data_IF_042145280074
#
_entry.id   IF_042145280074
#
_cell.length_a   1.000
_cell.length_b   1.000
_cell.length_c   1.000
_cell.angle_alpha   90.00
_cell.angle_beta   90.00
_cell.angle_gamma   90.00
#
_symmetry.space_group_name_H-M   'P 1'
#
loop_
_entity.id
_entity.type
_entity.pdbx_description
1 polymer ?
#
# COMPACT_ATOMS: atom_id res chain seq x y z
N UNK A 1 9.35 2.48 -30.69
CA UNK A 1 9.40 4.06 -30.20
C UNK A 1 8.38 3.87 -29.25
N UNK A 2 7.58 3.36 -29.10
CA UNK A 2 6.77 3.60 -27.07
C UNK A 2 7.04 3.10 -26.41
N UNK A 3 7.92 1.91 -26.18
CA UNK A 3 8.84 1.41 -25.24
C UNK A 3 9.63 2.88 -23.99
N UNK A 4 10.61 3.03 -25.49
CA UNK A 4 11.92 4.34 -25.58
C UNK A 4 10.92 5.42 -24.42
N UNK A 5 9.61 6.06 -25.62
CA UNK A 5 9.26 7.06 -24.66
C UNK A 5 8.63 6.78 -23.39
N UNK A 6 8.33 6.00 -22.93
CA UNK A 6 7.85 5.30 -21.46
C UNK A 6 8.83 5.31 -20.68
N UNK A 7 9.92 4.66 -20.81
CA UNK A 7 11.26 4.39 -20.13
C UNK A 7 11.73 6.10 -19.91
N UNK A 8 11.79 6.66 -21.32
CA UNK A 8 12.31 8.38 -20.99
C UNK A 8 11.19 8.83 -19.77
N UNK A 9 9.88 8.78 -20.22
CA UNK A 9 9.39 9.73 -19.56
C UNK A 9 9.54 9.30 -18.10
N UNK A 10 9.12 7.88 -18.00
CA UNK A 10 9.36 7.54 -16.42
C UNK A 10 10.40 7.90 -15.80
N UNK A 11 12.11 7.70 -15.97
CA UNK A 11 13.20 8.55 -16.09
C UNK A 11 13.21 9.92 -15.11
N UNK A 12 12.41 10.92 -16.14
CA UNK A 12 12.17 12.20 -15.84
C UNK A 12 11.36 12.00 -14.80
N UNK A 13 10.59 11.61 -14.62
CA UNK A 13 8.83 11.37 -13.64
C UNK A 13 9.63 11.41 -12.22
N UNK A 14 10.79 10.18 -12.44
CA UNK A 14 11.13 9.44 -11.35
C UNK A 14 12.11 10.47 -10.72
N UNK A 15 12.80 10.97 -11.16
CA UNK A 15 14.16 11.94 -10.92
C UNK A 15 13.47 13.35 -10.75
N UNK A 16 12.22 14.15 -11.02
CA UNK A 16 11.76 14.96 -10.22
C UNK A 16 10.73 14.27 -9.65
N UNK A 17 10.14 13.94 -9.11
CA UNK A 17 9.69 13.01 -7.87
C UNK A 17 10.42 13.25 -6.74
N UNK A 18 12.00 12.14 -6.88
CA UNK A 18 12.69 12.43 -6.56
C UNK A 18 13.60 13.79 -5.61
N UNK A 19 13.66 14.25 -6.62
CA UNK A 19 14.17 15.67 -6.15
C UNK A 19 13.13 16.60 -5.15
N UNK A 20 11.85 16.66 -5.60
CA UNK A 20 10.75 17.02 -4.04
C UNK A 20 10.74 16.49 -3.17
N UNK A 21 11.26 15.04 -3.24
CA UNK A 21 11.44 14.24 -1.81
C UNK A 21 13.02 14.74 -1.31
N UNK A 22 13.53 14.82 -1.79
CA UNK A 22 15.29 15.04 -1.19
C UNK A 22 14.69 16.57 -0.65
N UNK A 23 14.47 17.27 -1.10
CA UNK A 23 14.32 18.93 -0.73
C UNK A 23 13.14 18.98 0.21
N UNK A 24 12.37 18.12 0.57
CA UNK A 24 11.77 18.51 2.04
C UNK A 24 12.11 16.83 2.93
N UNK A 25 13.07 16.34 2.28
CA UNK A 25 14.09 15.23 3.19
C UNK A 25 14.86 16.28 4.32
N UNK A 26 16.15 17.46 3.40
CA UNK A 26 16.51 18.16 3.92
C UNK A 26 16.16 19.03 4.79
N UNK A 27 14.71 19.30 4.15
CA UNK A 27 14.15 20.91 4.79
C UNK A 27 13.88 20.12 6.39
N UNK A 28 13.21 18.57 6.64
CA UNK A 28 12.82 18.02 8.20
C UNK A 28 14.03 17.87 8.55
N UNK A 29 14.95 17.77 7.95
CA UNK A 29 16.31 17.04 8.69
C UNK A 29 17.16 18.36 9.16
N UNK A 30 17.10 19.38 8.39
CA UNK A 30 17.45 20.85 8.96
C UNK A 30 16.88 21.23 10.57
N UNK A 31 15.48 20.86 10.26
CA UNK A 31 14.39 21.52 11.41
C UNK A 31 14.83 20.36 12.72
N UNK A 32 15.18 19.18 12.48
CA UNK A 32 15.57 18.50 13.46
C UNK A 32 16.80 18.14 14.24
N UNK A 33 17.64 19.37 13.18
CA UNK A 33 19.63 19.06 13.49
C UNK A 33 20.41 18.00 12.89
N UNK A 34 19.44 17.10 12.15
CA UNK A 34 20.29 16.70 11.40
C UNK A 34 21.43 17.04 10.60
N UNK A 35 22.89 16.83 10.96
CA UNK A 35 23.79 16.77 9.25
C UNK A 35 23.67 16.60 8.03
N UNK A 36 23.23 17.56 7.20
CA UNK A 36 23.13 17.29 6.06
C UNK A 36 23.54 16.27 5.26
N UNK A 37 24.96 16.29 5.53
CA UNK A 37 25.82 15.24 4.62
C UNK A 37 25.95 13.71 4.88
N UNK A 38 25.30 13.43 6.25
CA UNK A 38 25.03 12.64 6.55
C UNK A 38 23.50 12.13 5.67
N UNK A 39 22.63 12.85 5.71
CA UNK A 39 21.66 12.56 5.46
C UNK A 39 21.23 12.59 3.17
N UNK A 40 22.42 12.98 2.74
CA UNK A 40 22.09 12.89 1.35
C UNK A 40 22.83 11.71 1.04
N UNK A 41 23.64 11.16 1.83
CA UNK A 41 24.34 10.12 1.64
C UNK A 41 23.60 8.83 2.09
N UNK A 42 23.18 8.94 3.15
CA UNK A 42 22.01 8.27 3.41
C UNK A 42 20.47 7.96 2.18
N UNK A 43 20.05 8.93 1.98
CA UNK A 43 19.05 9.19 0.63
C UNK A 43 19.66 8.68 -0.59
N UNK A 44 20.88 8.55 -1.01
CA UNK A 44 21.90 8.23 -2.43
C UNK A 44 21.85 6.77 -2.02
N UNK A 45 22.06 5.97 -0.88
CA UNK A 45 22.53 4.82 -1.04
C UNK A 45 20.97 3.94 -0.76
N UNK A 46 20.10 4.77 0.37
CA UNK A 46 18.85 4.15 0.14
C UNK A 46 18.26 3.77 -1.10
N UNK A 47 18.02 5.10 -2.32
CA UNK A 47 17.59 4.81 -3.48
C UNK A 47 18.39 4.17 -4.40
N UNK A 48 19.61 3.76 -4.49
CA UNK A 48 20.16 2.67 -5.23
C UNK A 48 20.02 1.36 -4.81
N UNK A 49 19.83 0.78 -3.17
CA UNK A 49 19.66 -0.43 -2.87
C UNK A 49 17.93 -0.53 -2.80
N UNK A 50 17.14 0.29 -2.57
CA UNK A 50 15.90 0.29 -2.82
C UNK A 50 15.45 -0.29 -4.81
N UNK A 51 15.79 0.75 -5.36
CA UNK A 51 15.86 0.03 -6.90
C UNK A 51 16.23 -1.07 -7.46
N UNK A 52 17.41 -1.80 -6.93
CA UNK A 52 17.89 -2.99 -7.30
C UNK A 52 17.10 -3.83 -6.49
N UNK A 53 16.82 -3.63 -5.58
CA UNK A 53 15.68 -4.52 -4.04
C UNK A 53 14.20 -4.61 -4.95
N UNK A 54 13.85 -3.69 -5.49
CA UNK A 54 12.34 -3.43 -5.87
C UNK A 54 12.29 -4.48 -7.25
N UNK A 55 13.35 -3.99 -8.09
CA UNK A 55 13.59 -4.48 -9.95
C UNK A 55 14.01 -6.20 -9.87
N UNK A 56 14.85 -6.53 -8.58
CA UNK A 56 14.51 -7.70 -8.41
C UNK A 56 13.52 -8.74 -8.31
N UNK A 57 12.47 -7.85 -7.09
CA UNK A 57 11.44 -8.61 -6.81
C UNK A 57 10.90 -8.35 -7.64
N UNK A 58 10.66 -7.67 -8.35
CA UNK A 58 9.54 -7.09 -9.91
C UNK A 58 9.78 -8.36 -10.69
N UNK A 59 11.05 -8.38 -11.43
CA UNK A 59 11.89 -9.51 -12.26
C UNK A 59 11.25 -10.90 -11.90
N UNK A 60 11.43 -11.29 -10.45
CA UNK A 60 11.35 -12.64 -9.80
C UNK A 60 9.80 -12.96 -9.79
N UNK A 61 8.99 -12.13 -9.66
CA UNK A 61 7.35 -12.01 -8.96
C UNK A 61 6.73 -12.16 -10.63
N UNK A 62 7.12 -11.22 -11.50
CA UNK A 62 7.15 -11.34 -13.01
C UNK A 62 7.14 -12.27 -13.93
N UNK A 63 8.47 -13.18 -13.90
CA UNK A 63 8.95 -14.31 -14.18
C UNK A 63 8.06 -15.57 -14.46
N UNK A 64 7.20 -15.75 -15.44
CA UNK A 64 6.09 -17.08 -15.51
C UNK A 64 6.60 -18.39 -15.24
N UNK A 65 6.06 -18.90 -14.37
CA UNK A 65 5.74 -20.54 -13.90
C UNK A 65 5.73 -21.65 -15.47
N UNK A 66 6.12 -22.46 -15.78
CA UNK A 66 5.72 -23.36 -16.20
C UNK A 66 4.19 -23.64 -16.95
N UNK A 67 3.82 -23.65 -15.91
CA UNK A 67 2.79 -23.68 -16.67
C UNK A 67 1.62 -22.73 -16.75
N UNK A 68 2.45 -21.57 -16.55
CA UNK A 68 1.63 -20.08 -16.84
C UNK A 68 2.67 -20.21 -18.53
N UNK A 69 3.50 -20.25 -19.14
CA UNK A 69 3.98 -20.47 -20.41
C UNK A 69 3.15 -21.36 -21.17
N UNK A 70 2.85 -22.44 -20.20
CA UNK A 70 1.59 -23.31 -21.24
C UNK A 70 0.39 -22.83 -21.59
N UNK A 71 -0.57 -21.91 -20.51
CA UNK A 71 -1.50 -20.85 -21.01
C UNK A 71 -1.11 -20.09 -21.61
N UNK A 72 -0.06 -19.46 -21.69
CA UNK A 72 0.35 -18.41 -23.34
C UNK A 72 0.79 -17.13 -22.30
N UNK A 73 0.68 -17.07 -20.78
CA UNK A 73 0.80 -16.04 -20.33
C UNK A 73 2.36 -15.49 -19.98
N UNK A 74 3.03 -14.49 -20.82
CA UNK A 74 4.17 -14.22 -20.38
C UNK A 74 4.96 -13.16 -19.23
N UNK A 75 3.71 -12.54 -18.81
CA UNK A 75 4.13 -11.65 -17.53
C UNK A 75 2.84 -12.18 -16.29
N UNK A 76 3.55 -12.38 -15.59
CA UNK A 76 2.52 -13.18 -14.34
C UNK A 76 2.08 -12.16 -13.15
N UNK A 77 2.74 -10.55 -13.47
CA UNK A 77 1.98 -9.78 -12.73
C UNK A 77 0.70 -9.21 -14.11
N UNK A 78 -0.79 -8.70 -12.80
CA UNK A 78 -1.67 -8.78 -13.82
C UNK A 78 -2.32 -10.04 -13.71
N UNK A 79 -2.26 -11.28 -13.32
CA UNK A 79 -3.15 -12.80 -13.33
C UNK A 79 -3.66 -12.49 -12.21
N UNK A 80 -3.86 -13.60 -12.17
CA UNK A 80 -5.12 -13.87 -10.63
C UNK A 80 -4.17 -14.48 -9.69
N UNK A 81 -2.79 -14.82 -10.08
CA UNK A 81 -1.90 -15.44 -8.66
C UNK A 81 -1.25 -13.55 -8.22
N UNK A 82 -1.12 -12.75 -9.41
CA UNK A 82 -0.42 -11.52 -8.70
C UNK A 82 -1.32 -10.52 -9.33
N UNK A 83 -2.33 -9.97 -8.72
CA UNK A 83 -3.04 -9.14 -9.16
C UNK A 83 -2.71 -7.53 -8.83
N UNK A 84 -2.25 -7.14 -10.11
CA UNK A 84 -2.07 -5.37 -9.90
C UNK A 84 -2.87 -4.95 -10.55
N UNK A 85 -4.17 -4.04 -10.11
CA UNK A 85 -4.87 -2.95 -10.30
C UNK A 85 -4.95 -2.00 -10.72
N UNK A 86 -3.37 -1.47 -9.65
CA UNK A 86 -3.12 -0.36 -9.83
C UNK A 86 -2.09 -0.34 -11.41
N UNK A 87 -1.51 -0.97 -11.41
CA UNK A 87 -0.52 -1.42 -12.60
C UNK A 87 -1.77 -1.33 -13.64
N UNK A 88 -2.83 -2.40 -14.04
CA UNK A 88 -3.42 -2.78 -15.33
C UNK A 88 -3.61 -1.35 -15.71
N UNK A 89 -4.48 -0.15 -14.81
CA UNK A 89 -5.25 0.70 -14.94
C UNK A 89 -4.05 1.72 -15.71
N UNK A 90 -3.09 1.80 -15.04
CA UNK A 90 -1.93 2.65 -15.73
C UNK A 90 -1.70 2.18 -17.30
N UNK A 91 -1.33 0.83 -17.08
CA UNK A 91 -0.70 0.11 -18.75
C UNK A 91 -2.20 0.36 -19.76
N UNK A 92 -3.05 0.53 -19.33
CA UNK A 92 -4.94 0.62 -20.39
C UNK A 92 -4.42 2.32 -20.51
N UNK A 93 -4.15 2.68 -19.54
CA UNK A 93 -4.24 4.27 -19.60
C UNK A 93 -3.32 4.68 -21.17
N UNK A 94 -2.13 4.16 -20.74
CA UNK A 94 -0.91 4.15 -21.33
C UNK A 94 -1.23 4.14 -22.73
N UNK A 95 -1.61 2.31 -22.66
CA UNK A 95 -1.65 1.99 -24.17
C UNK A 95 -2.94 2.74 -24.94
N UNK A 96 -4.39 3.36 -24.63
CA UNK A 96 -5.04 3.96 -25.15
C UNK A 96 -4.60 5.23 -25.50
N UNK A 97 -3.52 5.81 -24.54
CA UNK A 97 -3.31 7.38 -25.47
C UNK A 97 -2.25 7.06 -26.54
N UNK A 98 -1.35 6.02 -26.40
CA UNK A 98 -0.41 6.08 -27.31
C UNK A 98 -0.77 5.49 -28.44
N UNK A 99 -1.78 4.74 -28.60
CA UNK A 99 -2.27 4.27 -29.93
C UNK A 99 -3.61 4.66 -30.27
N UNK A 100 -3.57 6.34 -29.62
CA UNK A 100 -4.95 6.73 -30.01
C UNK A 100 -6.43 6.57 -29.80
N UNK A 101 -6.24 5.18 -29.03
CA UNK A 101 -7.21 4.12 -28.78
C UNK A 101 -8.00 4.51 -27.78
N UNK A 102 -8.07 5.48 -27.02
CA UNK A 102 -8.44 6.07 -25.34
C UNK A 102 -9.60 6.16 -26.05
N UNK A 103 -10.92 5.69 -24.91
CA UNK A 103 -11.86 5.48 -24.86
C UNK A 103 -12.58 6.90 -24.33
N UNK A 104 -12.63 8.26 -24.68
CA UNK A 104 -12.83 9.31 -24.73
C UNK A 104 -14.32 9.33 -23.68
N UNK A 105 -15.21 8.52 -23.80
CA UNK A 105 -16.49 8.95 -23.04
C UNK A 105 -16.16 8.57 -21.92
N UNK A 106 -15.41 7.45 -21.51
CA UNK A 106 -15.05 7.43 -20.06
C UNK A 106 -14.55 8.08 -19.14
N UNK A 107 -13.28 8.89 -20.14
CA UNK A 107 -12.52 9.87 -19.61
C UNK A 107 -13.42 11.50 -19.01
N UNK A 108 -14.40 11.46 -19.80
CA UNK A 108 -15.54 12.97 -19.50
C UNK A 108 -16.32 12.37 -18.72
N UNK A 109 -16.75 11.27 -18.82
CA UNK A 109 -17.60 10.99 -17.49
C UNK A 109 -17.31 10.38 -16.57
N UNK A 110 -15.74 10.32 -15.95
CA UNK A 110 -14.92 10.65 -14.97
C UNK A 110 -14.73 11.96 -14.60
N UNK A 111 -14.04 12.64 -15.52
CA UNK A 111 -13.98 13.99 -15.49
C UNK A 111 -15.35 15.06 -14.77
N UNK A 112 -16.60 14.42 -15.58
CA UNK A 112 -18.13 15.06 -14.90
C UNK A 112 -18.04 14.69 -13.19
N UNK A 113 -17.55 13.31 -12.67
CA UNK A 113 -17.92 12.91 -11.72
C UNK A 113 -16.87 13.60 -10.77
N UNK A 114 -15.81 13.50 -10.68
CA UNK A 114 -14.59 14.24 -10.02
C UNK A 114 -15.16 15.48 -9.81
N UNK A 115 -15.29 16.24 -10.85
CA UNK A 115 -15.78 17.89 -10.38
C UNK A 115 -17.04 17.27 -9.39
N UNK A 116 -18.17 16.57 -10.01
CA UNK A 116 -19.30 16.85 -9.13
C UNK A 116 -19.00 16.68 -7.62
N UNK A 117 -17.56 15.66 -7.45
CA UNK A 117 -17.56 15.16 -5.87
C UNK A 117 -16.46 16.37 -5.46
N UNK A 118 -16.14 17.12 -5.72
CA UNK A 118 -14.86 17.89 -5.73
C UNK A 118 -16.06 19.05 -5.19
N UNK A 119 -16.85 19.94 -6.14
CA UNK A 119 -18.09 20.71 -5.77
C UNK A 119 -18.93 19.67 -4.36
N UNK A 120 -19.15 18.46 -4.04
CA UNK A 120 -19.64 17.97 -2.95
C UNK A 120 -18.26 18.10 -1.81
N UNK A 121 -17.33 18.70 -2.06
CA UNK A 121 -16.42 18.62 -0.78
C UNK A 121 -15.70 17.15 -0.48
N UNK A 122 -16.29 16.24 -1.59
CA UNK A 122 -15.52 15.11 -1.37
C UNK A 122 -14.02 15.01 -2.26
N UNK A 123 -12.75 14.93 -1.65
CA UNK A 123 -11.90 14.78 -2.31
C UNK A 123 -12.20 13.80 -3.52
N UNK A 124 -11.78 14.70 -4.94
CA UNK A 124 -12.16 13.32 -5.84
C UNK A 124 -11.27 11.96 -6.17
N UNK A 125 -9.64 12.36 -5.38
CA UNK A 125 -9.01 11.49 -5.77
C UNK A 125 -9.08 10.21 -4.55
N UNK A 126 -9.95 10.42 -3.55
CA UNK A 126 -9.98 9.52 -2.27
C UNK A 126 -11.25 8.73 -2.82
N UNK A 127 -12.54 9.40 -3.17
CA UNK A 127 -13.25 8.82 -4.42
C UNK A 127 -13.10 7.69 -5.43
N UNK A 128 -12.36 8.30 -6.53
CA UNK A 128 -11.94 7.41 -7.27
C UNK A 128 -11.15 5.73 -6.99
N UNK A 129 -10.31 6.44 -5.99
CA UNK A 129 -9.62 4.86 -5.32
C UNK A 129 -10.41 4.01 -5.07
N UNK A 130 -11.67 4.83 -4.26
CA UNK A 130 -12.51 3.47 -3.84
C UNK A 130 -13.21 2.55 -4.86
N UNK A 131 -13.44 3.48 -5.94
CA UNK A 131 -14.21 2.90 -6.71
C UNK A 131 -13.94 1.81 -8.10
N UNK A 132 -12.08 1.74 -7.92
CA UNK A 132 -11.37 0.85 -8.78
C UNK A 132 -10.82 -0.17 -8.32
N UNK A 133 -10.69 -0.20 -6.90
CA UNK A 133 -10.69 -1.36 -5.74
C UNK A 133 -11.72 -2.43 -6.04
N UNK A 134 -11.68 -3.71 -5.98
CA UNK A 134 -12.32 -4.95 -5.61
C UNK A 134 -13.42 -4.49 -4.33
N UNK A 135 -14.36 -4.65 -4.30
CA UNK A 135 -15.33 -4.60 -3.03
C UNK A 135 -14.48 -4.98 -1.56
N UNK A 136 -13.72 -6.24 -2.03
CA UNK A 136 -13.29 -6.83 -0.54
C UNK A 136 -12.16 -6.28 -0.24
N UNK A 137 -11.45 -5.20 -0.74
CA UNK A 137 -10.16 -3.93 -0.40
C UNK A 137 -10.85 -2.89 -0.11
N UNK A 138 -11.71 -2.76 -1.13
CA UNK A 138 -12.61 -1.09 -0.04
C UNK A 138 -13.49 -1.44 0.88
N UNK A 139 -14.17 -2.62 1.34
CA UNK A 139 -14.82 -2.93 2.79
C UNK A 139 -13.64 -2.69 3.62
N UNK A 140 -12.63 -3.76 3.51
CA UNK A 140 -11.30 -3.64 4.38
C UNK A 140 -10.86 -1.99 4.76
N UNK A 141 -10.54 -1.68 3.76
CA UNK A 141 -10.45 0.25 3.72
C UNK A 141 -11.36 0.78 4.62
N UNK A 142 -12.79 0.48 4.08
CA UNK A 142 -13.77 1.46 5.20
C UNK A 142 -13.84 0.57 6.77
N UNK A 143 -13.74 -0.48 7.07
CA UNK A 143 -13.98 -1.05 8.59
C UNK A 143 -12.50 -0.21 9.07
N UNK A 144 -11.13 0.04 8.39
CA UNK A 144 -10.20 0.36 9.11
C UNK A 144 -10.35 2.01 9.30
N UNK A 145 -11.45 2.78 8.44
CA UNK A 145 -11.16 4.09 8.22
C UNK A 145 -12.81 4.54 9.52
N UNK A 146 -13.67 3.45 9.56
CA UNK A 146 -14.72 3.19 10.64
C UNK A 146 -14.07 3.03 12.02
N UNK A 147 -13.08 2.08 11.93
CA UNK A 147 -12.45 2.47 13.46
C UNK A 147 -11.35 3.55 14.16
N UNK A 148 -10.67 3.80 12.83
CA UNK A 148 -10.28 5.34 13.20
C UNK A 148 -11.44 6.43 13.45
N UNK A 149 -12.67 6.96 12.57
CA UNK A 149 -13.44 7.45 13.38
C UNK A 149 -14.10 7.01 14.64
N UNK A 150 -14.35 5.76 15.08
CA UNK A 150 -14.85 5.58 16.37
C UNK A 150 -13.96 5.94 17.69
N UNK A 151 -12.66 5.86 17.26
CA UNK A 151 -11.60 6.43 18.71
C UNK A 151 -11.70 7.93 18.59
N UNK A 152 -11.77 8.28 16.94
CA UNK A 152 -11.35 9.81 17.10
C UNK A 152 -12.61 10.43 18.18
N UNK A 153 -13.93 9.72 17.51
CA UNK A 153 -15.85 10.00 18.53
C UNK A 153 -15.06 9.90 19.90
N UNK A 154 -14.54 8.89 20.38
CA UNK A 154 -14.35 8.41 21.41
C UNK A 154 -13.70 9.23 22.63
N UNK A 155 -12.51 9.78 22.07
CA UNK A 155 -11.44 10.25 22.31
C UNK A 155 -11.66 12.37 22.91
N UNK A 156 -12.66 12.40 21.82
CA UNK A 156 -13.26 13.70 21.92
C UNK A 156 -14.56 13.82 22.81
N UNK A 157 -14.98 12.36 23.40
CA UNK A 157 -15.68 12.81 24.58
C UNK A 157 -15.59 12.52 25.78
N UNK A 158 -14.22 12.09 25.96
CA UNK A 158 -13.71 11.84 26.72
C UNK A 158 -12.88 12.86 27.51
N UNK A 159 -13.47 14.35 27.13
CA UNK A 159 -12.95 15.36 27.36
C UNK A 159 -11.29 15.28 27.76
N UNK A 160 -10.16 14.56 26.70
CA UNK A 160 -8.68 14.54 26.78
C UNK A 160 -8.90 16.07 25.44
N UNK A 161 -8.87 17.11 26.39
CA UNK A 161 -8.10 18.58 25.52
C UNK A 161 -6.57 17.90 25.05
N UNK A 162 -6.51 16.93 23.94
CA UNK A 162 -5.95 17.04 22.70
C UNK A 162 -6.89 17.56 21.45
N UNK A 163 -6.90 18.84 21.52
CA UNK A 163 -6.53 19.58 19.94
C UNK A 163 -5.12 19.25 19.60
N UNK A 164 -4.33 17.92 19.48
CA UNK A 164 -3.66 17.43 18.58
C UNK A 164 -3.61 17.94 17.31
N UNK A 165 -2.70 18.88 17.17
CA UNK A 165 -1.89 19.15 15.33
C UNK A 165 -1.94 17.74 14.63
N UNK A 166 -2.56 18.09 13.09
CA UNK A 166 -3.23 16.59 12.48
C UNK A 166 -1.80 15.57 12.42
N UNK A 167 -1.05 16.61 12.78
CA UNK A 167 0.70 15.66 12.38
C UNK A 167 1.49 15.22 13.91
N UNK A 168 0.54 15.22 15.05
CA UNK A 168 0.35 14.07 16.19
C UNK A 168 -0.58 13.20 16.28
N UNK A 169 -1.51 13.42 15.63
CA UNK A 169 -2.65 12.36 14.82
C UNK A 169 -2.03 11.39 14.42
N UNK A 170 -1.05 11.96 13.01
CA UNK A 170 -0.39 10.68 12.36
C UNK A 170 0.57 9.75 13.28
N UNK A 171 1.25 10.66 14.38
CA UNK A 171 1.99 10.15 15.07
C UNK A 171 1.38 8.98 16.07
N UNK A 172 0.37 9.20 16.22
CA UNK A 172 -1.02 8.32 17.15
C UNK A 172 -0.44 6.40 17.56
N UNK A 173 -0.22 6.26 18.64
CA UNK A 173 0.16 4.60 18.19
C UNK A 173 -0.70 4.31 18.06
N UNK A 174 -1.90 4.31 17.64
CA UNK A 174 -2.98 3.34 16.52
C UNK A 174 -2.49 3.25 15.26
N UNK A 175 -2.04 4.85 15.04
CA UNK A 175 -1.83 4.75 13.09
C UNK A 175 -0.22 4.33 12.94
N UNK A 176 0.99 4.48 14.45
CA UNK A 176 2.25 3.57 14.02
C UNK A 176 2.12 2.14 14.19
N UNK A 177 1.31 1.73 15.18
CA UNK A 177 1.22 0.02 14.83
C UNK A 177 0.76 0.05 13.85
N UNK A 178 -0.64 0.54 13.01
CA UNK A 178 -0.91 0.20 11.67
C UNK A 178 -0.10 0.19 10.68
N UNK A 179 0.56 1.18 10.46
CA UNK A 179 1.64 1.53 9.34
C UNK A 179 3.27 -0.10 9.65
N UNK A 180 3.40 -0.23 10.80
CA UNK A 180 4.16 -1.30 11.29
C UNK A 180 3.66 -2.82 11.19
N UNK A 181 2.16 -2.80 11.02
CA UNK A 181 1.79 -4.40 10.43
C UNK A 181 1.56 -4.03 8.66
N UNK A 182 1.18 -2.79 8.34
CA UNK A 182 1.51 -2.48 6.71
C UNK A 182 2.67 -3.10 6.31
N UNK A 183 3.65 -2.48 6.66
CA UNK A 183 5.08 -2.34 6.40
C UNK A 183 5.93 -4.24 6.88
N UNK A 184 5.37 -4.30 7.55
CA UNK A 184 5.60 -5.93 8.14
C UNK A 184 4.71 -7.02 7.37
N UNK A 185 3.59 -6.74 7.43
CA UNK A 185 3.17 -7.63 6.41
C UNK A 185 3.32 -7.53 4.49
N UNK A 186 3.72 -6.45 3.83
CA UNK A 186 4.39 -6.33 2.54
C UNK A 186 5.93 -7.23 2.53
N UNK A 187 7.14 -6.64 3.86
CA UNK A 187 8.08 -7.17 3.44
C UNK A 187 7.57 -9.37 3.86
N UNK A 188 7.05 -9.58 4.48
CA UNK A 188 7.07 -10.78 5.14
C UNK A 188 5.69 -11.81 3.49
N UNK A 189 5.68 -10.67 3.01
CA UNK A 189 4.34 -11.53 1.60
C UNK A 189 5.53 -11.47 0.44
N UNK A 190 6.35 -10.54 0.35
CA UNK A 190 7.47 -10.01 -0.53
C UNK A 190 8.41 -11.51 -0.23
N UNK A 191 8.65 -12.09 0.53
CA UNK A 191 9.75 -12.85 1.46
C UNK A 191 8.78 -14.43 1.22
N UNK A 192 7.44 -14.51 1.48
CA UNK A 192 6.63 -15.64 0.94
C UNK A 192 6.90 -15.76 -0.78
N UNK A 193 6.92 -14.60 -1.44
CA UNK A 193 6.84 -14.68 -2.56
C UNK A 193 7.92 -14.94 -3.26
N UNK A 194 8.82 -15.01 -3.04
CA UNK A 194 10.58 -14.96 -3.65
C UNK A 194 10.69 -16.54 -3.15
N UNK A 195 10.53 -17.20 -1.88
CA UNK A 195 10.02 -18.42 -1.55
C UNK A 195 9.67 -19.39 -2.60
N UNK A 196 8.37 -18.61 -2.82
CA UNK A 196 7.08 -19.36 -3.16
C UNK A 196 7.88 -19.94 -4.93
N UNK A 197 8.70 -18.72 -5.44
CA UNK A 197 9.03 -18.56 -6.71
C UNK A 197 10.30 -19.61 -6.99
N UNK A 198 10.90 -20.31 -5.65
CA UNK A 198 12.09 -21.27 -6.12
C UNK A 198 11.58 -22.62 -6.18
N UNK A 199 11.43 -23.87 -6.89
CA UNK A 199 11.06 -24.92 -6.55
C UNK A 199 11.49 -25.67 -5.52
N UNK A 200 12.69 -25.84 -5.04
CA UNK A 200 12.94 -26.29 -3.68
C UNK A 200 12.29 -25.94 -2.38
N UNK A 201 12.27 -24.59 -2.84
CA UNK A 201 11.49 -23.90 -1.26
C UNK A 201 9.98 -23.89 -1.47
N UNK A 202 9.41 -23.92 -2.70
CA UNK A 202 7.80 -24.01 -2.57
C UNK A 202 7.27 -25.44 -2.03
N UNK A 203 8.03 -26.47 -2.11
CA UNK A 203 7.72 -27.52 -1.50
C UNK A 203 7.78 -27.95 0.42
N UNK A 204 8.68 -26.91 0.87
CA UNK A 204 9.20 -26.31 2.07
C UNK A 204 7.81 -25.65 2.62
N UNK A 205 7.49 -24.12 2.14
CA UNK A 205 6.12 -23.02 1.83
C UNK A 205 5.41 -24.18 2.34
N UNK A 206 4.51 -25.23 1.50
CA UNK A 206 3.80 -26.16 1.13
C UNK A 206 3.20 -26.95 2.70
N UNK A 207 4.78 -27.41 2.83
CA UNK A 207 4.77 -28.50 3.94
C UNK A 207 4.17 -27.46 5.47
N UNK A 208 4.71 -26.02 5.27
CA UNK A 208 4.51 -25.24 6.28
C UNK A 208 2.81 -24.59 6.28
N UNK A 209 2.28 -24.88 5.07
CA UNK A 209 0.92 -24.04 4.98
C UNK A 209 0.25 -25.39 5.74
N UNK A 210 -0.84 -24.63 6.89
CA UNK A 210 -1.93 -25.05 7.23
C UNK A 210 -3.02 -25.12 6.65
N UNK A 211 -2.85 -24.38 5.41
CA UNK A 211 -4.63 -24.05 4.73
C UNK A 211 -5.15 -25.05 4.59
N UNK A 212 -4.23 -26.51 4.23
CA UNK A 212 -5.06 -27.47 3.69
C UNK A 212 -5.96 -28.19 4.76
N UNK A 213 -4.87 -28.24 6.00
CA UNK A 213 -4.96 -29.11 7.26
C UNK A 213 -6.40 -27.82 7.85
N UNK A 214 -6.54 -26.71 8.12
CA UNK A 214 -7.55 -25.60 8.34
C UNK A 214 -8.83 -25.78 7.54
N UNK A 215 -8.79 -25.80 6.14
CA UNK A 215 -9.69 -25.72 5.40
C UNK A 215 -10.29 -27.44 5.40
N UNK A 216 -9.69 -28.90 5.64
CA UNK A 216 -10.14 -29.79 5.56
C UNK A 216 -10.90 -30.27 7.20
N UNK A 217 -10.41 -29.59 7.97
CA UNK A 217 -11.26 -29.24 9.42
C UNK A 217 -12.66 -28.42 9.36
N UNK A 218 -12.20 -27.36 8.64
CA UNK A 218 -13.38 -26.61 9.49
C UNK A 218 -14.56 -26.38 8.21
N UNK A 219 -14.62 -27.00 6.79
CA UNK A 219 -14.88 -26.91 5.75
C UNK A 219 -14.46 -24.99 4.66
N UNK A 220 -14.62 -25.13 3.53
CA UNK A 220 -14.14 -23.72 2.65
C UNK A 220 -15.20 -22.70 3.78
N UNK A 221 -16.62 -22.91 3.97
CA UNK A 221 -17.53 -21.78 4.75
C UNK A 221 -16.76 -21.33 6.14
N UNK A 222 -16.25 -22.35 7.06
CA UNK A 222 -15.60 -22.37 8.07
C UNK A 222 -13.99 -21.71 8.15
N UNK A 223 -13.37 -21.83 6.92
CA UNK A 223 -12.01 -21.19 6.63
C UNK A 223 -12.52 -19.73 6.76
N UNK A 224 -13.24 -19.31 5.70
CA UNK A 224 -13.84 -18.00 5.19
C UNK A 224 -14.26 -17.17 6.49
N UNK A 225 -15.23 -18.07 7.83
CA UNK A 225 -15.59 -17.48 9.13
C UNK A 225 -14.03 -17.12 10.05
N UNK A 226 -12.91 -18.38 9.51
CA UNK A 226 -11.74 -17.56 10.69
C UNK A 226 -11.05 -16.46 9.87
N UNK A 227 -11.31 -16.31 8.78
CA UNK A 227 -10.53 -15.24 7.82
C UNK A 227 -11.07 -13.89 8.77
N UNK A 228 -12.69 -13.83 8.63
CA UNK A 228 -13.13 -12.50 9.22
C UNK A 228 -13.41 -12.91 10.84
N UNK A 229 -12.99 -13.75 11.14
CA UNK A 229 -12.40 -13.65 12.91
C UNK A 229 -11.51 -13.31 13.27
N UNK A 230 -10.41 -13.43 12.32
CA UNK A 230 -9.05 -12.62 12.52
C UNK A 230 -9.30 -11.47 12.08
N UNK A 231 -9.69 -10.66 11.36
CA UNK A 231 -10.16 -9.63 10.83
C UNK A 231 -10.43 -8.93 11.64
N UNK A 232 -11.73 -9.39 12.54
CA UNK A 232 -12.53 -8.67 13.25
C UNK A 232 -11.73 -8.57 14.96
N UNK A 233 -10.81 -9.20 14.97
CA UNK A 233 -9.48 -9.57 15.87
C UNK A 233 -8.64 -8.36 15.90
N UNK A 234 -7.88 -8.24 14.27
CA UNK A 234 -6.91 -7.23 14.37
C UNK A 234 -7.82 -6.05 14.53
N UNK A 235 -8.76 -5.85 13.99
CA UNK A 235 -9.84 -4.38 14.15
C UNK A 235 -10.14 -4.08 15.64
N UNK A 236 -10.34 -5.07 16.62
CA UNK A 236 -10.14 -4.97 18.18
C UNK A 236 -9.03 -4.92 18.50
N UNK A 237 -8.06 -4.95 18.36
CA UNK A 237 -6.33 -4.76 18.40
C UNK A 237 -5.86 -3.57 17.95
N UNK A 238 -6.40 -3.06 16.71
CA UNK A 238 -6.12 -1.80 16.41
C UNK A 238 -6.96 -0.61 17.33
N UNK A 239 -8.17 -0.90 17.49
CA UNK A 239 -9.30 -0.05 18.46
C UNK A 239 -8.61 0.24 19.93
N UNK A 240 -8.51 -1.22 20.37
CA UNK A 240 -7.35 -1.20 21.77
C UNK A 240 -5.78 -0.36 22.44
N UNK A 241 -5.64 -0.29 20.87
CA UNK A 241 -3.56 0.18 20.91
C UNK A 241 -4.28 1.69 20.80
N UNK A 242 -5.16 2.13 19.43
CA UNK A 242 -5.55 3.47 19.35
C UNK A 242 -6.01 3.93 20.30
N UNK A 243 -6.82 3.87 21.59
CA UNK A 243 -7.39 3.47 23.02
C UNK A 243 -6.44 4.20 24.08
N UNK A 244 -5.41 3.55 23.83
CA UNK A 244 -4.64 3.79 24.76
C UNK A 244 -3.70 5.48 24.91
N UNK A 245 -3.47 5.71 26.13
CA UNK A 245 -3.68 6.75 26.34
C UNK A 245 -2.28 6.80 25.79
N UNK A 246 -0.97 7.89 25.40
CA UNK A 246 -0.30 8.61 24.82
C UNK A 246 0.61 8.62 26.31
N UNK A 247 1.59 8.47 26.62
CA UNK A 247 2.40 8.26 27.54
C UNK A 247 3.16 9.59 27.22
N UNK A 248 2.82 10.88 28.16
CA UNK A 248 3.32 12.37 28.22
C UNK A 248 4.66 11.99 28.34
N UNK A 249 5.25 12.16 27.53
CA UNK A 249 6.77 12.55 27.60
C UNK A 249 7.13 13.50 28.38
N UNK A 250 8.11 12.96 29.38
CA UNK A 250 8.24 13.96 30.19
C UNK A 250 8.69 15.54 29.28
N UNK A 251 7.94 16.32 29.84
CA UNK A 251 8.53 17.95 28.87
C UNK A 251 9.85 18.22 29.44
N UNK A 252 11.09 18.26 28.87
CA UNK A 252 12.19 18.49 29.51
C UNK A 252 12.39 20.08 29.21
N UNK A 253 12.18 20.31 30.51
CA UNK A 253 12.90 21.99 30.55
C UNK A 253 14.19 21.93 30.65
N UNK A 254 14.87 22.82 29.65
CA UNK A 254 16.27 22.62 29.84
C UNK A 254 16.11 24.14 28.35
#
# INVERSE_FOLDING_TARGET
YEPMALVVGGMICIAAANAGATSQDLKTGFIVGATPRYQQIALFIGAIVSSIAIGATVKILDTPSAEMLQQGITHAIGTDKYPAPQGTLMATLVKGILSFNLDWQFVTVGAAIAITMELCGIKALSFAVGVYLPLSTTLTIFIGGAIRGIVDWRKKQQHSKLTASAEEEDLGKGNLFATGLVAGGAIAGVIVAILSSIPSTDTFIQSLSAEHGLTKALGDNGYMLLGVGAFVALGCVLYRIAMQKDETLPTENA
#
